data_IF_246099437141
#
_entry.id   IF_246099437141
#
_cell.length_a   1.000
_cell.length_b   1.000
_cell.length_c   1.000
_cell.angle_alpha   90.00
_cell.angle_beta   90.00
_cell.angle_gamma   90.00
#
_symmetry.space_group_name_H-M   'P 1'
#
loop_
_entity.id
_entity.type
_entity.pdbx_description
1 polymer ?
#
# COMPACT_ATOMS: atom_id res chain seq x y z
N UNK A 1 -15.09 7.41 3.39
CA UNK A 1 -15.05 6.56 4.78
C UNK A 1 -14.88 7.55 5.85
N UNK A 2 -15.43 8.81 5.99
CA UNK A 2 -15.21 9.72 7.07
C UNK A 2 -14.97 8.80 8.55
N UNK A 3 -14.00 9.05 9.17
CA UNK A 3 -13.64 9.20 10.48
C UNK A 3 -13.20 10.08 11.26
N UNK A 4 -12.88 11.01 11.21
CA UNK A 4 -12.99 12.16 12.31
C UNK A 4 -14.67 13.12 11.91
N UNK A 5 -14.82 13.40 12.77
CA UNK A 5 -16.45 14.23 12.94
C UNK A 5 -15.83 15.56 12.73
N UNK A 6 -16.86 16.57 13.02
CA UNK A 6 -16.55 18.19 13.07
C UNK A 6 -16.00 18.59 14.30
N UNK A 7 -17.09 18.14 15.19
CA UNK A 7 -17.48 18.29 16.66
C UNK A 7 -16.47 17.79 17.31
N UNK A 8 -16.23 16.65 16.98
CA UNK A 8 -14.89 15.76 17.80
C UNK A 8 -13.65 15.07 16.74
N UNK A 9 -13.05 15.66 16.52
CA UNK A 9 -12.41 15.30 15.22
C UNK A 9 -11.26 14.38 16.35
N UNK A 10 -11.11 13.67 15.21
CA UNK A 10 -9.70 12.88 15.11
C UNK A 10 -8.29 13.82 15.10
N UNK A 11 -7.33 13.46 16.06
CA UNK A 11 -6.34 13.75 16.54
C UNK A 11 -5.02 13.17 16.26
N UNK A 12 -3.77 13.88 15.54
CA UNK A 12 -2.47 13.29 15.37
C UNK A 12 -1.97 12.78 16.51
N UNK A 13 -0.88 12.11 16.25
CA UNK A 13 0.15 11.90 17.19
C UNK A 13 0.55 12.93 18.19
N UNK A 14 0.72 13.96 17.16
CA UNK A 14 1.50 15.76 17.17
C UNK A 14 0.42 16.52 18.71
N UNK A 15 -0.91 15.86 18.74
CA UNK A 15 -1.73 16.71 18.68
C UNK A 15 -2.82 17.87 18.14
N UNK A 16 -2.07 17.69 16.92
CA UNK A 16 -3.19 18.17 16.09
C UNK A 16 -4.28 17.83 15.60
N UNK A 17 -5.79 18.77 15.60
CA UNK A 17 -7.19 18.04 14.93
C UNK A 17 -7.04 18.50 13.45
N UNK A 18 -7.74 17.19 13.05
CA UNK A 18 -8.03 17.07 11.32
C UNK A 18 -9.56 16.77 11.30
N UNK A 19 -10.11 18.10 11.74
CA UNK A 19 -11.90 17.62 11.60
C UNK A 19 -12.29 17.30 10.24
N UNK A 20 -13.25 16.63 9.87
CA UNK A 20 -13.69 16.27 8.87
C UNK A 20 -13.20 14.80 7.67
N UNK A 21 -11.77 14.75 8.28
CA UNK A 21 -11.10 13.49 7.58
C UNK A 21 -11.81 12.30 7.29
N UNK A 22 -11.66 11.97 6.35
CA UNK A 22 -12.33 10.65 5.73
C UNK A 22 -10.90 9.90 4.47
N UNK A 23 -10.76 8.50 4.80
CA UNK A 23 -10.35 7.63 3.77
C UNK A 23 -10.85 6.88 2.76
N UNK A 24 -10.81 6.84 1.19
CA UNK A 24 -11.32 6.26 0.82
C UNK A 24 -10.53 4.46 0.26
N UNK A 25 -11.59 3.64 0.84
CA UNK A 25 -11.27 1.91 0.88
C UNK A 25 -11.57 1.69 -0.55
N UNK A 26 -11.29 0.55 -0.98
CA UNK A 26 -11.34 0.00 -2.06
C UNK A 26 -11.57 -1.45 -1.34
N UNK A 27 -11.98 -2.58 -1.95
CA UNK A 27 -12.59 -3.80 -1.67
C UNK A 27 -12.66 -4.62 -2.96
N UNK A 28 -12.12 -5.97 -2.87
CA UNK A 28 -11.93 -6.56 -3.97
C UNK A 28 -12.43 -8.20 -3.47
N UNK A 29 -13.37 -8.95 -3.92
CA UNK A 29 -14.30 -9.89 -3.95
C UNK A 29 -15.20 -10.38 -5.03
N UNK A 30 -15.21 -11.35 -5.27
CA UNK A 30 -16.04 -12.58 -6.11
C UNK A 30 -17.26 -12.59 -5.50
N UNK A 31 -18.33 -12.14 -6.17
CA UNK A 31 -19.36 -12.32 -5.77
C UNK A 31 -19.74 -13.75 -6.74
N UNK A 32 -20.65 -14.91 -5.78
CA UNK A 32 -21.26 -15.92 -5.70
C UNK A 32 -21.83 -15.78 -7.47
N UNK A 33 -21.67 -16.09 -8.56
CA UNK A 33 -22.72 -15.71 -9.71
C UNK A 33 -23.79 -17.09 -9.09
N UNK A 34 -24.77 -16.20 -9.38
CA UNK A 34 -26.20 -17.81 -9.41
C UNK A 34 -25.89 -18.06 -10.72
N UNK A 35 -25.68 -19.41 -10.82
CA UNK A 35 -25.33 -19.92 -12.36
C UNK A 35 -26.74 -19.91 -12.83
N UNK A 36 -26.97 -18.90 -13.81
CA UNK A 36 -27.70 -18.86 -14.58
C UNK A 36 -27.38 -19.96 -15.41
N UNK A 37 -28.20 -20.87 -15.64
CA UNK A 37 -28.39 -22.05 -16.68
C UNK A 37 -27.70 -21.70 -17.95
N UNK A 38 -26.73 -22.16 -18.64
CA UNK A 38 -26.01 -22.50 -19.97
C UNK A 38 -27.58 -22.20 -21.34
N UNK A 39 -27.32 -21.54 -21.47
CA UNK A 39 -28.35 -21.46 -22.43
C UNK A 39 -27.39 -21.31 -24.21
N UNK A 40 -27.22 -22.67 -24.46
CA UNK A 40 -26.85 -22.85 -25.55
C UNK A 40 -27.38 -22.10 -26.46
N UNK A 41 -26.37 -21.56 -27.53
CA UNK A 41 -26.81 -20.51 -28.62
C UNK A 41 -27.62 -21.66 -29.59
N UNK A 42 -28.70 -21.76 -29.72
CA UNK A 42 -29.69 -22.85 -30.72
C UNK A 42 -31.13 -22.58 -30.60
N UNK A 43 -32.06 -21.79 -30.06
CA UNK A 43 -33.02 -21.83 -29.70
C UNK A 43 -34.13 -20.41 -30.45
N UNK A 44 -34.51 -20.59 -31.17
CA UNK A 44 -35.42 -19.59 -31.76
C UNK A 44 -36.75 -19.65 -31.04
N UNK A 45 -36.75 -18.28 -30.75
CA UNK A 45 -38.24 -18.48 -30.12
C UNK A 45 -39.80 -18.40 -30.87
N UNK A 46 -40.41 -19.58 -30.88
CA UNK A 46 -41.85 -19.21 -31.89
C UNK A 46 -42.89 -17.89 -31.16
N UNK A 47 -43.03 -16.82 -32.05
CA UNK A 47 -43.93 -15.96 -31.89
C UNK A 47 -45.52 -16.15 -31.09
N UNK A 48 -46.07 -16.20 -30.18
CA UNK A 48 -47.02 -15.96 -29.38
C UNK A 48 -47.81 -15.31 -28.46
N UNK A 49 -48.56 -14.26 -29.06
CA UNK A 49 -49.27 -13.59 -28.42
C UNK A 49 -50.71 -14.07 -27.61
N UNK A 50 -50.44 -14.78 -26.55
CA UNK A 50 -51.19 -14.72 -25.49
C UNK A 50 -50.80 -14.44 -23.78
N UNK A 51 -51.68 -13.37 -23.75
CA UNK A 51 -51.47 -12.99 -21.91
C UNK A 51 -52.66 -13.68 -21.62
N UNK A 52 -51.50 -14.38 -20.67
CA UNK A 52 -52.77 -14.73 -19.12
C UNK A 52 -51.92 -15.96 -18.43
N UNK A 53 -51.79 -16.04 -17.00
CA UNK A 53 -50.92 -16.28 -16.02
C UNK A 53 -49.78 -16.86 -16.53
N UNK A 54 -49.02 -15.90 -15.73
CA UNK A 54 -47.72 -15.60 -15.51
C UNK A 54 -47.68 -15.99 -13.57
N UNK A 55 -46.84 -17.15 -13.36
CA UNK A 55 -46.62 -18.01 -12.11
C UNK A 55 -46.32 -16.48 -11.71
N UNK A 56 -46.71 -17.02 -10.32
CA UNK A 56 -45.80 -16.19 -9.19
C UNK A 56 -44.17 -16.48 -8.73
N UNK A 57 -42.93 -16.11 -9.58
CA UNK A 57 -41.53 -16.40 -9.52
C UNK A 57 -41.51 -15.76 -8.17
N UNK A 58 -42.26 -15.79 -7.12
CA UNK A 58 -40.96 -14.90 -5.51
C UNK A 58 -39.58 -15.51 -5.88
N UNK A 59 -38.89 -14.78 -6.25
CA UNK A 59 -37.37 -15.35 -6.04
C UNK A 59 -37.21 -15.43 -4.90
N UNK A 60 -36.80 -16.75 -4.27
CA UNK A 60 -36.39 -17.51 -3.40
C UNK A 60 -35.00 -17.03 -3.20
N UNK A 61 -34.23 -15.59 -3.17
CA UNK A 61 -33.11 -14.98 -3.37
C UNK A 61 -32.53 -15.22 -2.03
N UNK A 62 -31.94 -16.26 -1.86
CA UNK A 62 -30.54 -16.97 -0.67
C UNK A 62 -30.13 -15.34 -0.36
N UNK A 63 -30.12 -14.23 0.57
CA UNK A 63 -29.14 -13.31 0.36
C UNK A 63 -27.82 -13.58 0.09
N UNK A 64 -27.50 -12.95 -0.63
CA UNK A 64 -26.06 -12.94 -1.34
C UNK A 64 -25.23 -12.57 0.58
N UNK A 65 -24.10 -13.55 0.38
CA UNK A 65 -23.30 -13.79 1.49
C UNK A 65 -22.69 -12.53 1.73
N UNK A 66 -22.60 -11.78 3.15
CA UNK A 66 -21.90 -10.73 3.47
C UNK A 66 -20.37 -10.61 2.79
N UNK A 67 -19.82 -9.69 2.19
CA UNK A 67 -18.47 -9.71 2.28
C UNK A 67 -17.73 -9.98 3.17
N UNK A 68 -18.19 -9.27 4.58
CA UNK A 68 -17.20 -8.95 5.46
C UNK A 68 -17.67 -10.85 6.50
N UNK A 69 -18.50 -11.38 5.81
CA UNK A 69 -18.39 -12.69 6.72
C UNK A 69 -16.98 -13.27 6.40
N UNK A 70 -15.95 -13.30 5.26
CA UNK A 70 -14.79 -13.73 4.85
C UNK A 70 -13.90 -13.49 5.58
N UNK A 71 -12.70 -14.21 5.77
CA UNK A 71 -11.37 -13.97 6.61
C UNK A 71 -10.90 -11.96 5.64
N UNK A 72 -10.47 -11.37 6.26
CA UNK A 72 -10.14 -9.92 5.65
C UNK A 72 -8.29 -9.78 5.71
N UNK A 73 -8.14 -9.51 4.74
CA UNK A 73 -6.81 -9.46 4.18
C UNK A 73 -6.84 -7.31 4.00
N UNK A 74 -5.65 -6.84 4.77
CA UNK A 74 -6.12 -5.55 4.78
C UNK A 74 -4.51 -5.54 3.88
N UNK A 75 -4.28 -4.39 2.71
CA UNK A 75 -3.24 -4.17 1.86
C UNK A 75 -2.71 -2.93 2.22
N UNK A 76 -1.36 -2.58 2.65
CA UNK A 76 -1.02 -1.41 2.41
C UNK A 76 0.02 -0.92 1.15
N UNK A 77 -0.25 0.23 0.41
CA UNK A 77 0.26 0.64 -0.74
C UNK A 77 1.59 1.25 -0.36
N UNK A 78 2.38 1.10 -1.34
CA UNK A 78 3.77 2.52 -1.39
C UNK A 78 3.50 3.17 -1.26
N UNK A 79 4.63 4.20 -1.36
CA UNK A 79 4.49 6.00 -1.33
C UNK A 79 3.75 6.10 -1.94
N UNK A 80 3.71 6.25 -3.68
CA UNK A 80 2.96 6.66 -4.59
C UNK A 80 1.76 5.71 -5.22
N UNK A 81 1.78 4.31 -4.80
CA UNK A 81 0.18 3.67 -4.66
C UNK A 81 -0.73 4.19 -4.43
N UNK A 82 -1.98 3.05 -4.75
CA UNK A 82 -3.13 3.88 -4.05
C UNK A 82 -4.07 2.50 -3.79
N UNK A 83 -5.23 2.95 -3.50
CA UNK A 83 -5.95 1.31 -2.95
C UNK A 83 -6.50 0.66 -4.48
N UNK A 84 -6.10 1.15 -4.94
CA UNK A 84 -6.72 0.26 -6.45
C UNK A 84 -5.65 -0.76 -6.27
N UNK A 85 -5.05 -1.60 -5.74
CA UNK A 85 -4.26 -2.92 -5.43
C UNK A 85 -4.22 -3.65 -6.66
N UNK A 86 -5.27 -4.07 -7.01
CA UNK A 86 -5.86 -4.91 -8.17
C UNK A 86 -4.89 -4.56 -9.17
N UNK A 87 -4.73 -3.00 -9.53
CA UNK A 87 -4.15 -2.47 -10.85
C UNK A 87 -2.44 -2.63 -10.58
N UNK A 88 -2.09 -1.93 -9.63
CA UNK A 88 -0.57 -2.28 -9.14
C UNK A 88 -0.13 -3.56 -8.80
N UNK A 89 -0.61 -4.34 -8.45
CA UNK A 89 0.08 -5.94 -8.10
C UNK A 89 -0.88 -6.86 -9.40
N UNK A 90 -1.18 -6.93 -10.58
CA UNK A 90 -1.87 -7.22 -11.06
C UNK A 90 -1.02 -8.62 -11.01
N UNK A 91 -2.02 -9.64 -11.22
CA UNK A 91 -1.89 -11.10 -11.21
C UNK A 91 -1.50 -11.99 -9.92
N UNK A 92 -1.66 -10.92 -8.72
CA UNK A 92 -1.77 -11.23 -7.42
C UNK A 92 -2.96 -11.25 -6.82
N UNK A 93 -4.11 -10.16 -7.24
CA UNK A 93 -5.20 -9.97 -6.32
C UNK A 93 -6.45 -10.92 -7.79
N UNK A 94 -7.46 -11.59 -7.49
CA UNK A 94 -8.18 -12.31 -8.06
C UNK A 94 -8.54 -13.90 -7.51
N UNK A 95 -9.59 -14.34 -7.92
CA UNK A 95 -9.94 -15.66 -8.26
C UNK A 95 -9.15 -16.41 -8.31
N UNK A 96 -8.82 -17.55 -7.27
CA UNK A 96 -7.86 -18.34 -7.36
C UNK A 96 -5.85 -17.69 -7.31
N UNK A 97 -6.07 -16.28 -7.36
CA UNK A 97 -4.26 -16.12 -7.10
C UNK A 97 -3.97 -16.04 -6.35
N UNK A 98 -2.53 -15.18 -5.70
CA UNK A 98 -2.44 -15.46 -3.97
C UNK A 98 -3.34 -14.90 -3.34
N UNK A 99 -3.94 -13.44 -3.28
CA UNK A 99 -4.57 -13.38 -2.92
C UNK A 99 -6.00 -13.60 -3.27
N UNK A 100 -6.48 -14.82 -3.31
CA UNK A 100 -7.85 -15.25 -3.57
C UNK A 100 -9.07 -14.79 -3.49
N UNK A 101 -9.73 -13.61 -4.29
CA UNK A 101 -11.02 -13.06 -3.96
C UNK A 101 -11.99 -14.08 -3.95
N UNK A 102 -12.51 -15.24 -4.29
CA UNK A 102 -13.36 -16.49 -3.48
C UNK A 102 -13.21 -16.60 -2.32
N UNK A 103 -11.75 -16.64 -1.50
CA UNK A 103 -11.91 -16.94 -0.12
C UNK A 103 -11.47 -15.71 0.91
N UNK A 104 -11.03 -14.32 0.52
CA UNK A 104 -10.73 -13.51 1.23
C UNK A 104 -11.46 -12.01 0.74
N UNK A 105 -11.71 -11.21 1.64
CA UNK A 105 -12.44 -10.08 1.42
C UNK A 105 -11.12 -9.04 1.67
N UNK A 106 -10.33 -8.62 0.23
CA UNK A 106 -9.00 -7.89 0.15
C UNK A 106 -9.76 -6.28 0.76
N UNK A 107 -9.23 -5.71 1.21
CA UNK A 107 -9.43 -4.02 1.70
C UNK A 107 -7.95 -3.69 0.83
N UNK A 108 -8.37 -2.17 0.58
CA UNK A 108 -6.61 -1.86 0.38
C UNK A 108 -7.47 0.30 0.45
N UNK A 109 -6.93 0.37 1.76
CA UNK A 109 -7.30 1.64 1.79
C UNK A 109 -6.04 2.90 1.01
N UNK A 110 -6.44 4.00 0.69
CA UNK A 110 -5.89 5.16 0.05
C UNK A 110 -5.12 5.78 1.77
N UNK A 111 -4.26 6.13 1.81
CA UNK A 111 -3.17 6.52 2.94
C UNK A 111 -4.13 7.61 3.25
N UNK A 112 -4.28 8.22 4.15
CA UNK A 112 -4.24 9.73 5.21
C UNK A 112 -3.14 10.71 4.53
N UNK A 113 -3.28 11.63 4.37
CA UNK A 113 -2.14 12.57 3.87
C UNK A 113 -2.01 12.25 2.29
N UNK A 114 -2.45 11.41 1.41
CA UNK A 114 -2.66 11.11 -0.05
C UNK A 114 -3.35 11.59 -0.39
N UNK A 115 -3.35 11.25 -2.31
CA UNK A 115 -4.08 12.69 -3.33
C UNK A 115 -5.12 11.49 -3.83
N UNK A 116 -5.63 10.56 -3.53
CA UNK A 116 -6.33 9.50 -4.42
C UNK A 116 -7.88 9.29 -4.08
N UNK A 117 -8.14 10.30 -3.21
CA UNK A 117 -9.45 10.37 -2.34
C UNK A 117 -9.46 10.25 -0.87
N UNK A 118 -8.72 10.13 -0.34
CA UNK A 118 -8.00 10.35 1.19
C UNK A 118 -7.70 11.24 1.42
N UNK A 119 -8.25 11.84 2.78
CA UNK A 119 -7.71 13.40 2.96
C UNK A 119 -6.44 13.81 2.76
N UNK A 120 -5.76 13.95 2.16
CA UNK A 120 -4.69 15.06 2.43
C UNK A 120 -4.11 16.80 1.97
N UNK A 121 -3.40 17.32 1.71
CA UNK A 121 -3.44 18.49 1.39
C UNK A 121 -3.88 19.47 0.23
N UNK A 122 -4.02 18.34 -0.48
CA UNK A 122 -5.22 18.77 -1.80
C UNK A 122 -6.36 18.64 -1.38
N UNK A 123 -7.03 18.36 -0.14
CA UNK A 123 -8.58 18.29 0.45
C UNK A 123 -8.75 20.21 0.68
N UNK A 124 -10.11 19.53 0.76
CA UNK A 124 -11.00 20.78 1.45
C UNK A 124 -11.12 20.92 2.64
N UNK A 125 -10.78 21.75 3.74
CA UNK A 125 -10.93 21.86 4.91
C UNK A 125 -12.19 22.29 5.40
N UNK A 126 -12.65 22.12 6.24
CA UNK A 126 -13.83 23.12 7.10
C UNK A 126 -14.00 24.34 6.70
N UNK A 127 -13.50 25.38 6.78
CA UNK A 127 -13.25 26.85 6.09
C UNK A 127 -13.81 26.63 4.40
N UNK A 128 -13.80 25.53 3.85
CA UNK A 128 -14.06 25.80 2.47
C UNK A 128 -12.61 26.28 1.70
N UNK A 129 -11.51 26.00 2.18
CA UNK A 129 -9.90 26.09 1.58
C UNK A 129 -9.34 25.20 1.46
N UNK A 130 -8.80 24.29 0.68
CA UNK A 130 -7.41 23.45 0.67
C UNK A 130 -6.86 23.84 1.86
N UNK A 131 -6.15 22.12 2.46
CA UNK A 131 -5.40 22.33 3.56
C UNK A 131 -4.34 22.89 3.20
N UNK A 132 -3.46 22.56 1.75
CA UNK A 132 -1.98 23.19 1.69
C UNK A 132 -1.14 23.16 2.71
N UNK A 133 -0.38 24.16 2.92
CA UNK A 133 0.64 24.21 3.79
C UNK A 133 -0.11 24.06 5.49
N UNK A 134 -0.86 24.02 5.55
CA UNK A 134 -1.66 24.03 6.63
C UNK A 134 -2.32 22.36 7.48
N UNK A 135 -1.56 21.39 6.42
CA UNK A 135 -2.24 20.07 6.97
C UNK A 135 -1.06 19.06 7.76
N UNK A 136 -1.41 18.94 8.43
CA UNK A 136 -0.52 18.26 9.35
C UNK A 136 0.58 17.53 9.28
N UNK A 137 1.51 17.67 9.96
CA UNK A 137 2.73 16.46 9.33
C UNK A 137 1.40 15.45 10.33
N UNK A 138 2.46 14.23 10.20
CA UNK A 138 2.01 12.87 10.27
C UNK A 138 3.03 11.55 10.02
N UNK A 139 2.81 10.65 10.97
CA UNK A 139 3.78 9.71 11.22
C UNK A 139 2.98 9.04 10.60
N UNK A 140 3.72 7.36 10.59
CA UNK A 140 3.20 5.81 10.27
C UNK A 140 1.99 5.33 11.37
N UNK A 141 1.82 5.92 12.49
CA UNK A 141 1.33 5.61 13.38
C UNK A 141 0.01 6.39 13.11
N UNK A 142 -0.48 7.68 12.68
CA UNK A 142 -1.59 8.64 12.47
C UNK A 142 -1.86 7.80 11.58
N UNK A 143 -1.27 7.37 10.06
CA UNK A 143 -1.90 6.35 9.02
C UNK A 143 -2.93 5.22 9.35
N UNK A 144 -1.86 4.44 10.76
CA UNK A 144 -2.67 3.40 10.91
C UNK A 144 -3.91 4.18 11.84
N UNK A 145 -4.01 4.59 12.54
CA UNK A 145 -5.08 4.71 13.36
C UNK A 145 -6.04 5.26 13.33
N UNK A 146 -6.06 6.18 12.05
CA UNK A 146 -7.00 6.78 11.08
C UNK A 146 -7.12 5.54 10.00
N UNK A 147 -6.52 4.55 9.57
CA UNK A 147 -7.16 2.92 8.99
C UNK A 147 -8.10 2.11 10.10
N UNK A 148 -7.51 2.22 11.69
CA UNK A 148 -8.29 1.25 12.51
C UNK A 148 -9.41 2.41 12.81
N UNK A 149 -9.72 3.62 13.05
CA UNK A 149 -10.81 4.40 13.28
C UNK A 149 -11.94 3.67 12.07
N UNK A 150 -11.60 3.83 11.08
CA UNK A 150 -12.42 4.19 9.41
C UNK A 150 -12.62 2.42 9.41
N UNK A 151 -11.88 1.16 9.82
CA UNK A 151 -12.47 0.08 9.99
C UNK A 151 -13.57 -0.53 10.77
N UNK A 152 -13.12 0.32 12.06
CA UNK A 152 -14.34 -0.04 13.21
C UNK A 152 -15.40 0.36 12.73
N UNK A 153 -15.57 2.08 12.30
CA UNK A 153 -17.08 2.46 11.58
C UNK A 153 -17.67 1.32 10.69
N UNK A 154 -17.01 0.63 9.97
CA UNK A 154 -17.36 -0.49 9.28
C UNK A 154 -18.15 -1.79 9.41
N UNK A 155 -17.69 -1.92 11.49
CA UNK A 155 -17.60 -3.44 12.28
C UNK A 155 -16.98 -4.19 12.01
N UNK A 156 -15.40 -3.84 11.19
CA UNK A 156 -14.72 -4.44 10.98
C UNK A 156 -13.51 -4.57 12.31
N UNK A 157 -13.37 -5.64 13.36
CA UNK A 157 -13.04 -5.83 14.22
C UNK A 157 -11.91 -6.62 14.30
N UNK A 158 -11.36 -7.32 13.06
CA UNK A 158 -10.23 -8.67 13.14
C UNK A 158 -10.15 -8.83 11.49
N UNK A 159 -8.40 -8.84 11.47
CA UNK A 159 -7.64 -9.01 10.08
C UNK A 159 -7.74 -10.07 10.08
N UNK A 160 -7.46 -10.77 8.70
CA UNK A 160 -6.62 -11.97 9.35
C UNK A 160 -5.04 -12.17 8.69
N UNK A 161 -4.74 -10.75 7.98
CA UNK A 161 -3.58 -10.86 7.60
C UNK A 161 -3.70 -9.14 7.11
N UNK A 162 -2.66 -8.41 7.70
CA UNK A 162 -2.18 -6.90 7.44
C UNK A 162 -0.57 -7.38 5.92
N UNK A 163 -1.02 -6.70 4.82
CA UNK A 163 0.07 -7.27 4.05
C UNK A 163 0.97 -5.57 3.62
N UNK A 164 2.22 -5.12 3.49
CA UNK A 164 2.52 -4.28 3.13
C UNK A 164 3.93 -4.33 2.27
N UNK A 165 3.86 -3.47 1.65
CA UNK A 165 5.53 -3.41 0.95
C UNK A 165 5.83 -1.64 1.22
N UNK A 166 7.03 -1.72 1.40
CA UNK A 166 8.05 -0.61 1.35
C UNK A 166 7.01 0.62 2.33
N UNK A 167 6.88 1.64 2.52
CA UNK A 167 5.89 2.55 2.69
C UNK A 167 4.82 1.46 3.87
N UNK A 168 4.23 0.84 2.64
CA UNK A 168 2.94 -0.08 3.53
C UNK A 168 3.39 -1.03 4.19
N UNK A 169 4.87 -1.52 4.44
CA UNK A 169 5.35 -2.14 5.20
C UNK A 169 5.56 -1.84 6.11
N UNK A 170 5.89 -0.46 6.54
CA UNK A 170 6.33 0.59 7.90
C UNK A 170 4.28 0.43 8.19
N UNK A 171 3.37 1.27 7.64
CA UNK A 171 2.41 0.58 8.69
C UNK A 171 1.90 -0.81 9.02
N UNK A 172 1.98 -1.67 8.08
CA UNK A 172 2.01 -3.26 8.56
C UNK A 172 2.63 -3.32 9.77
N UNK A 173 3.65 -3.05 9.88
CA UNK A 173 4.45 -3.33 11.19
C UNK A 173 3.46 -2.41 12.37
N UNK A 174 3.50 -1.07 12.37
CA UNK A 174 2.73 -0.37 13.36
C UNK A 174 1.41 -1.17 13.32
N UNK A 175 0.78 -1.82 12.65
CA UNK A 175 -0.61 -2.53 12.60
C UNK A 175 -0.12 -3.68 13.88
N UNK A 176 0.77 -4.33 13.37
CA UNK A 176 1.08 -5.46 14.08
C UNK A 176 1.41 -5.17 15.60
N UNK A 177 2.30 -3.54 16.39
CA UNK A 177 2.49 -3.29 17.98
C UNK A 177 1.03 -2.49 17.91
N UNK A 178 0.95 -1.89 17.47
CA UNK A 178 -0.30 -0.39 17.91
C UNK A 178 -1.78 -1.50 18.41
N UNK A 179 -2.39 -2.16 17.26
CA UNK A 179 -3.15 -3.43 17.57
C UNK A 179 -3.33 -4.90 17.50
N UNK A 180 -2.49 -5.76 18.10
CA UNK A 180 -2.06 -6.64 18.37
C UNK A 180 -3.43 -7.56 18.06
N UNK A 181 -4.46 -7.31 18.75
CA UNK A 181 -5.45 -8.12 18.79
C UNK A 181 -6.44 -7.85 17.81
N UNK A 182 -5.69 -7.38 17.26
CA UNK A 182 -6.88 -6.87 15.71
C UNK A 182 -6.21 -7.64 14.60
N UNK A 183 -5.04 -7.93 14.35
CA UNK A 183 -4.20 -8.32 13.89
C UNK A 183 -3.74 -9.58 13.70
N UNK A 184 -4.41 -10.63 13.09
CA UNK A 184 -4.18 -12.13 13.18
C UNK A 184 -2.53 -12.74 12.83
N UNK A 185 -1.88 -12.24 11.50
CA UNK A 185 -1.02 -12.13 10.82
C UNK A 185 -0.41 -10.94 10.61
N UNK A 186 0.73 -10.70 10.00
CA UNK A 186 1.06 -10.07 8.74
C UNK A 186 2.81 -10.54 7.89
N UNK A 187 2.32 -10.03 6.81
CA UNK A 187 3.26 -10.02 5.85
C UNK A 187 4.58 -8.45 5.31
N UNK A 188 5.35 -8.65 5.86
CA UNK A 188 6.11 -6.93 5.67
C UNK A 188 7.38 -7.83 4.66
N UNK A 189 6.86 -5.93 3.36
CA UNK A 189 8.16 -6.99 2.37
C UNK A 189 8.84 -5.71 2.05
N UNK A 190 10.31 -5.45 1.89
CA UNK A 190 11.00 -4.60 1.71
C UNK A 190 11.01 -3.77 2.55
N UNK A 191 11.44 -3.42 4.26
CA UNK A 191 10.89 -2.61 4.80
C UNK A 191 12.10 -2.53 6.09
N UNK A 192 12.01 -1.56 6.68
CA UNK A 192 13.17 -1.84 7.75
C UNK A 192 12.09 -1.73 9.39
N UNK A 193 12.69 -1.81 10.51
CA UNK A 193 11.80 -1.20 11.55
C UNK A 193 11.85 0.40 12.25
N UNK A 194 13.12 1.24 11.31
CA UNK A 194 13.02 2.76 11.18
C UNK A 194 13.60 3.35 9.75
N UNK A 195 13.64 4.30 9.23
CA UNK A 195 14.22 4.87 8.18
C UNK A 195 15.62 5.35 8.94
N UNK A 196 16.31 4.77 7.88
CA UNK A 196 18.12 4.58 8.21
C UNK A 196 18.71 6.17 7.61
N UNK A 197 19.65 6.64 7.95
CA UNK A 197 20.29 7.81 7.38
C UNK A 197 20.41 7.67 6.01
N UNK A 198 20.62 6.57 5.28
CA UNK A 198 20.47 6.56 4.29
C UNK A 198 19.20 6.77 3.29
N UNK A 199 17.93 6.46 3.74
CA UNK A 199 17.09 6.37 3.38
C UNK A 199 16.43 8.24 3.73
N UNK A 200 16.63 8.73 4.84
CA UNK A 200 16.61 10.00 5.14
C UNK A 200 17.29 11.19 4.02
N UNK A 201 18.37 10.52 4.19
CA UNK A 201 19.90 11.75 2.66
C UNK A 201 18.78 11.83 1.59
N UNK A 202 18.38 10.59 1.16
CA UNK A 202 17.85 10.37 -0.25
C UNK A 202 16.40 11.38 -0.28
N UNK A 203 15.21 11.08 0.63
CA UNK A 203 14.33 11.34 0.73
C UNK A 203 13.91 12.97 1.22
N UNK A 204 15.10 13.41 1.59
CA UNK A 204 15.13 14.60 2.36
C UNK A 204 15.40 15.53 0.74
N UNK A 205 16.42 15.14 -0.25
CA UNK A 205 17.31 15.54 -0.92
C UNK A 205 15.68 15.95 -1.96
N UNK A 206 14.58 14.77 -2.63
CA UNK A 206 13.45 14.44 -2.77
C UNK A 206 12.46 16.01 -2.52
N UNK A 207 12.59 16.21 -0.94
CA UNK A 207 11.59 16.94 -0.77
C UNK A 207 12.09 18.36 -0.84
N UNK A 208 13.55 18.85 -0.58
CA UNK A 208 13.96 20.04 -0.88
C UNK A 208 13.87 20.25 -2.81
N UNK A 209 13.79 19.00 -3.92
CA UNK A 209 13.54 19.48 -4.57
C UNK A 209 12.04 20.04 -5.33
N UNK A 210 11.25 19.36 -4.69
CA UNK A 210 9.80 20.29 -4.57
C UNK A 210 9.33 21.99 -4.38
N UNK A 211 10.37 21.63 -2.99
CA UNK A 211 9.94 22.76 -2.06
C UNK A 211 10.92 24.36 -3.19
N UNK A 212 11.99 23.67 -3.64
CA UNK A 212 12.66 24.68 -4.83
C UNK A 212 12.33 24.79 -5.36
N UNK A 213 10.94 24.48 -5.80
CA UNK A 213 10.09 24.75 -7.31
C UNK A 213 9.74 26.16 -6.83
N UNK A 214 9.25 27.08 -8.24
CA UNK A 214 9.11 28.34 -7.82
C UNK A 214 7.28 28.12 -7.69
N UNK A 215 6.96 27.02 -7.99
CA UNK A 215 5.11 27.35 -8.41
C UNK A 215 4.46 25.95 -7.48
N UNK A 216 5.78 25.74 -6.06
CA UNK A 216 5.52 25.33 -4.94
C UNK A 216 4.90 25.88 -3.91
N UNK A 217 5.45 27.51 -3.93
CA UNK A 217 4.52 28.82 -3.15
C UNK A 217 4.41 28.20 -1.52
N UNK A 218 5.70 27.28 -1.33
CA UNK A 218 5.22 27.63 0.64
C UNK A 218 4.49 25.70 0.83
N UNK A 219 3.30 25.09 -0.19
CA UNK A 219 2.58 24.34 -0.41
C UNK A 219 1.29 24.80 -0.46
N UNK A 220 1.34 26.26 -1.14
CA UNK A 220 0.16 26.68 -0.82
C UNK A 220 -0.37 26.93 -2.64
N UNK A 221 -0.22 25.88 -3.33
CA UNK A 221 -0.49 26.42 -4.83
C UNK A 221 -1.71 26.18 -5.43
N UNK A 222 -2.79 25.30 -4.19
CA UNK A 222 -3.68 24.85 -4.95
C UNK A 222 -4.56 25.80 -5.20
N UNK A 223 -5.46 25.84 -6.21
CA UNK A 223 -6.34 26.50 -6.59
C UNK A 223 -5.52 28.05 -7.50
N UNK A 224 -4.17 27.77 -7.99
CA UNK A 224 -3.75 28.97 -8.49
C UNK A 224 -3.38 28.79 -10.08
N UNK A 225 -4.07 27.53 -9.84
CA UNK A 225 -3.65 27.17 -12.02
C UNK A 225 -2.01 26.59 -11.89
N UNK A 226 -1.20 26.52 -11.10
CA UNK A 226 -0.14 26.17 -10.82
C UNK A 226 0.62 24.71 -10.31
N UNK A 227 1.39 23.83 -10.39
CA UNK A 227 1.64 22.96 -9.43
C UNK A 227 3.61 22.60 -9.63
N UNK A 228 4.19 22.18 -8.48
CA UNK A 228 5.37 22.71 -8.76
C UNK A 228 5.96 20.86 -9.41
N UNK A 229 5.75 20.73 -11.00
CA UNK A 229 5.29 19.88 -11.48
C UNK A 229 7.44 19.33 -12.17
N UNK A 230 7.55 20.58 -11.81
CA UNK A 230 9.38 20.16 -12.44
C UNK A 230 9.96 19.46 -10.57
N UNK A 231 9.54 19.81 -9.75
CA UNK A 231 9.88 19.75 -8.15
C UNK A 231 10.08 18.03 -7.97
N UNK A 232 8.41 18.00 -7.93
CA UNK A 232 8.42 16.39 -8.42
C UNK A 232 8.47 15.60 -9.22
N UNK A 233 8.77 16.23 -10.33
CA UNK A 233 9.48 15.41 -11.31
C UNK A 233 11.17 15.05 -11.33
N UNK A 234 11.19 15.67 -10.49
CA UNK A 234 13.08 16.05 -10.50
C UNK A 234 13.19 14.77 -8.94
N UNK A 235 12.35 15.12 -8.07
CA UNK A 235 12.20 14.01 -6.77
C UNK A 235 11.90 12.31 -7.16
N UNK A 236 10.73 12.78 -8.08
CA UNK A 236 10.87 10.63 -8.85
C UNK A 236 11.88 10.41 -9.75
N UNK A 237 12.85 11.46 -10.36
CA UNK A 237 14.08 11.06 -10.94
C UNK A 237 15.25 10.42 -9.85
N UNK A 238 15.34 11.01 -8.22
CA UNK A 238 16.23 10.17 -7.92
C UNK A 238 15.78 8.96 -7.08
N UNK A 239 14.09 9.34 -6.55
CA UNK A 239 13.59 8.18 -6.08
C UNK A 239 14.10 7.17 -7.18
N UNK A 240 13.38 6.82 -8.33
CA UNK A 240 13.62 6.36 -9.62
C UNK A 240 14.59 5.29 -9.33
N UNK A 241 16.14 6.36 -9.60
CA UNK A 241 17.59 5.58 -9.29
C UNK A 241 17.51 4.54 -7.78
N UNK A 242 16.62 4.81 -6.76
CA UNK A 242 16.82 3.59 -5.91
C UNK A 242 15.58 2.79 -5.99
N UNK A 243 14.67 2.81 -6.67
CA UNK A 243 13.76 1.67 -6.97
C UNK A 243 14.32 0.82 -7.90
N UNK A 244 15.06 0.86 -8.70
CA UNK A 244 15.60 0.24 -9.47
C UNK A 244 17.39 -0.13 -9.14
N UNK A 245 17.52 -1.50 -9.62
CA UNK A 245 19.38 -2.09 -9.31
C UNK A 245 20.33 -1.54 -10.42
N UNK A 246 21.14 -1.08 -9.90
CA UNK A 246 22.38 -0.74 -10.60
C UNK A 246 22.44 -2.15 -12.74
N UNK A 247 22.33 -3.36 -11.94
CA UNK A 247 22.52 -4.16 -12.79
C UNK A 247 21.50 -4.02 -14.11
N UNK A 248 20.48 -3.74 -13.49
CA UNK A 248 19.19 -4.01 -14.26
C UNK A 248 19.31 -2.74 -15.37
N UNK A 249 19.54 -1.62 -14.68
CA UNK A 249 19.88 -0.01 -15.76
C UNK A 249 21.00 -0.16 -16.20
N UNK A 250 22.10 -0.40 -16.51
CA UNK A 250 23.48 -1.00 -16.89
C UNK A 250 22.72 -2.04 -18.12
N UNK A 251 22.27 -3.14 -17.74
CA UNK A 251 21.81 -3.87 -18.85
C UNK A 251 20.70 -3.18 -19.89
N UNK A 252 19.82 -2.78 -19.40
CA UNK A 252 18.81 -1.80 -20.35
C UNK A 252 19.06 -0.59 -21.07
N UNK A 253 19.90 0.08 -20.53
CA UNK A 253 20.57 1.61 -21.24
C UNK A 253 21.93 1.72 -21.32
N UNK A 254 22.86 1.11 -20.45
CA UNK A 254 24.47 1.46 -20.70
C UNK A 254 24.72 2.87 -20.77
N UNK A 255 25.44 3.06 -21.74
CA UNK A 255 26.00 4.55 -21.72
C UNK A 255 25.22 4.76 -23.61
N UNK A 256 24.36 4.25 -23.63
CA UNK A 256 23.67 4.19 -25.22
C UNK A 256 23.10 5.71 -25.56
N UNK A 257 23.05 6.07 -26.99
CA UNK A 257 22.37 7.82 -26.85
C UNK A 257 20.99 7.42 -27.08
N UNK A 258 20.13 8.08 -26.56
CA UNK A 258 18.67 8.27 -27.25
C UNK A 258 18.56 7.73 -28.54
N UNK A 259 17.80 7.62 -29.06
CA UNK A 259 17.32 7.29 -30.72
C UNK A 259 17.47 8.63 -31.10
N UNK A 260 17.97 9.12 -31.83
CA UNK A 260 17.89 10.04 -32.75
C UNK A 260 18.71 11.70 -31.69
N UNK A 261 19.49 11.02 -31.08
CA UNK A 261 20.26 12.32 -29.73
C UNK A 261 21.23 11.89 -30.23
N UNK A 262 22.58 12.78 -29.99
CA UNK A 262 23.68 12.62 -29.98
C UNK A 262 24.64 13.58 -28.59
N UNK A 263 24.87 12.91 -27.66
CA UNK A 263 24.97 13.07 -26.28
C UNK A 263 26.97 13.10 -26.36
N UNK A 264 27.49 12.65 -27.54
CA UNK A 264 28.86 13.00 -27.60
C UNK A 264 29.43 14.68 -28.39
N UNK A 265 28.36 14.63 -29.08
CA UNK A 265 27.98 16.01 -29.93
C UNK A 265 29.33 17.18 -29.13
N UNK A 266 29.54 18.15 -29.83
CA UNK A 266 30.44 19.26 -29.37
C UNK A 266 29.90 20.65 -28.80
N UNK A 267 28.54 20.45 -28.45
CA UNK A 267 28.04 21.24 -27.69
C UNK A 267 26.99 20.25 -26.74
N UNK A 268 27.27 20.81 -25.79
CA UNK A 268 26.35 20.44 -24.71
C UNK A 268 24.58 20.67 -24.77
N UNK A 269 23.86 20.24 -25.13
CA UNK A 269 22.33 20.31 -25.30
C UNK A 269 21.18 19.40 -24.02
N UNK A 270 20.51 19.94 -23.66
CA UNK A 270 19.54 18.89 -22.56
C UNK A 270 18.68 18.27 -23.89
N UNK A 271 18.54 18.27 -24.95
CA UNK A 271 17.80 17.67 -26.24
C UNK A 271 19.03 16.76 -26.60
N UNK A 272 19.78 16.32 -26.16
CA UNK A 272 20.87 15.51 -26.60
C UNK A 272 21.21 14.46 -25.14
N UNK A 273 20.63 13.50 -25.08
CA UNK A 273 20.48 12.70 -24.04
C UNK A 273 21.14 11.14 -24.21
N UNK A 274 21.63 10.65 -22.94
CA UNK A 274 21.38 9.20 -22.89
C UNK A 274 20.20 8.71 -22.48
N UNK A 275 19.98 7.25 -23.31
CA UNK A 275 18.53 6.39 -23.14
C UNK A 275 18.10 6.73 -21.30
N UNK A 276 18.81 6.28 -20.59
CA UNK A 276 18.62 6.68 -18.79
C UNK A 276 18.04 7.85 -18.89
N UNK A 277 18.71 8.90 -19.29
CA UNK A 277 18.17 10.53 -19.21
C UNK A 277 17.02 9.99 -19.97
N UNK A 278 16.10 10.53 -20.64
CA UNK A 278 14.75 9.63 -21.86
C UNK A 278 13.54 8.79 -20.53
N UNK A 279 14.45 7.94 -20.25
CA UNK A 279 13.57 7.30 -19.12
C UNK A 279 13.34 7.84 -17.73
N UNK A 280 14.21 8.23 -17.31
CA UNK A 280 14.00 8.83 -15.77
C UNK A 280 13.01 10.25 -15.99
N UNK A 281 13.06 10.87 -17.31
CA UNK A 281 11.88 12.34 -17.54
C UNK A 281 10.81 11.78 -18.03
N UNK A 282 10.60 10.37 -18.43
CA UNK A 282 9.53 9.74 -18.76
C UNK A 282 8.58 9.03 -17.27
N UNK A 283 9.66 8.93 -16.34
CA UNK A 283 8.78 8.89 -15.03
C UNK A 283 8.60 9.65 -14.50
N UNK A 284 9.32 10.50 -14.71
CA UNK A 284 9.18 12.23 -13.62
C UNK A 284 7.75 12.43 -14.07
N UNK A 285 7.49 12.84 -15.64
CA UNK A 285 6.45 13.15 -16.66
C UNK A 285 5.26 12.22 -15.72
N UNK A 286 5.03 11.13 -15.83
CA UNK A 286 4.16 9.78 -15.31
C UNK A 286 4.22 10.47 -13.83
N UNK A 287 4.82 10.77 -12.99
CA UNK A 287 4.32 11.11 -11.91
C UNK A 287 3.81 11.82 -11.38
N UNK A 288 4.62 13.34 -12.24
CA UNK A 288 3.71 14.88 -12.30
C UNK A 288 2.49 14.80 -12.60
N UNK A 289 1.63 14.15 -13.60
CA UNK A 289 0.34 14.15 -14.39
C UNK A 289 -0.32 13.75 -13.27
N UNK A 290 0.14 12.36 -12.40
CA UNK A 290 -1.09 11.49 -11.55
C UNK A 290 -0.87 12.22 -9.98
N UNK A 291 0.04 12.09 -9.10
CA UNK A 291 0.31 12.46 -8.03
C UNK A 291 0.53 14.21 -7.34
N UNK A 292 0.09 14.64 -6.39
CA UNK A 292 -0.07 15.47 -5.93
C UNK A 292 1.59 15.64 -4.90
N UNK A 293 2.14 17.26 -4.90
CA UNK A 293 3.64 17.20 -4.72
C UNK A 293 3.52 17.19 -3.33
N UNK A 294 2.26 17.91 -2.81
CA UNK A 294 2.43 18.16 -1.11
C UNK A 294 1.91 17.02 -0.63
N UNK A 295 1.32 16.11 -1.25
CA UNK A 295 1.05 14.41 -0.47
C UNK A 295 2.31 13.95 -0.45
N UNK A 296 3.15 14.14 -1.88
CA UNK A 296 4.32 13.36 -1.83
C UNK A 296 5.09 14.33 -0.67
N UNK A 297 5.11 15.43 -0.48
CA UNK A 297 6.34 16.01 0.70
C UNK A 297 5.88 15.59 2.29
N UNK A 298 4.57 15.09 2.61
CA UNK A 298 3.50 14.41 3.96
C UNK A 298 4.01 13.15 3.69
N UNK A 299 4.10 12.61 3.15
CA UNK A 299 3.90 11.15 3.09
C UNK A 299 5.57 10.50 3.04
N UNK A 300 6.46 11.74 2.21
CA UNK A 300 7.97 11.30 2.45
C UNK A 300 8.25 11.87 3.73
N UNK A 301 7.66 12.75 4.38
CA UNK A 301 8.37 13.41 5.45
C UNK A 301 7.91 12.47 6.77
N UNK A 302 6.80 11.65 6.96
CA UNK A 302 6.37 10.45 7.67
C UNK A 302 7.25 8.79 7.59
N UNK A 303 7.62 9.02 6.22
CA UNK A 303 8.66 7.68 5.95
C UNK A 303 10.26 8.33 7.03
N UNK A 304 10.32 9.35 6.79
CA UNK A 304 11.46 10.32 7.42
C UNK A 304 11.48 9.69 9.13
N UNK A 305 10.56 10.27 9.42
CA UNK A 305 10.10 9.91 11.11
C UNK A 305 9.86 8.56 11.30
N UNK A 306 10.01 7.45 10.41
CA UNK A 306 9.00 5.80 10.70
C UNK A 306 10.44 5.43 11.70
N UNK A 307 9.64 5.30 13.22
CA UNK A 307 10.38 4.50 14.18
C UNK A 307 9.88 3.88 15.12
N UNK A 308 9.72 2.55 15.02
CA UNK A 308 8.73 1.90 15.71
C UNK A 308 9.27 1.92 17.22
N UNK A 309 10.66 2.17 17.21
CA UNK A 309 10.78 1.42 18.88
C UNK A 309 10.76 3.39 19.60
N UNK A 310 10.46 4.60 18.82
CA UNK A 310 10.28 5.91 19.19
C UNK A 310 9.01 5.86 20.52
N UNK A 311 9.45 6.54 21.24
CA UNK A 311 8.52 6.65 22.89
C UNK A 311 8.02 5.17 23.70
N UNK A 312 8.95 3.65 22.58
CA UNK A 312 8.52 2.42 23.14
C UNK A 312 9.65 1.48 23.84
N UNK A 313 10.61 2.49 24.60
CA UNK A 313 11.82 2.07 24.86
C UNK A 313 12.80 1.53 24.01
N UNK A 314 12.78 1.25 22.70
CA UNK A 314 13.60 1.36 21.56
C UNK A 314 13.14 -0.10 20.46
N UNK A 315 14.30 0.05 19.55
CA UNK A 315 13.39 -1.09 18.03
C UNK A 315 13.25 -2.65 18.34
N UNK A 316 14.32 -2.98 19.26
CA UNK A 316 14.43 -4.35 19.32
C UNK A 316 13.46 -5.04 20.55
N UNK A 317 13.45 -3.55 21.39
CA UNK A 317 12.18 -3.92 22.84
C UNK A 317 11.02 -4.06 21.79
N UNK A 318 10.53 -3.29 21.11
CA UNK A 318 8.97 -3.75 20.53
C UNK A 318 9.13 -4.85 19.40
N UNK A 319 9.93 -4.85 19.23
CA UNK A 319 10.53 -6.09 17.97
C UNK A 319 9.84 -7.60 18.83
N UNK A 320 10.60 -7.68 19.88
CA UNK A 320 10.50 -8.68 20.82
C UNK A 320 9.32 -8.96 21.50
N UNK A 321 8.89 -8.27 21.95
CA UNK A 321 7.32 -7.64 22.42
C UNK A 321 6.26 -8.23 21.43
N UNK A 322 6.30 -7.87 20.10
CA UNK A 322 5.32 -8.47 19.17
C UNK A 322 4.76 -10.02 18.97
N UNK A 323 3.85 -9.72 19.49
CA UNK A 323 3.50 -11.33 19.47
C UNK A 323 2.36 -11.89 18.17
N UNK A 324 1.98 -10.64 17.27
CA UNK A 324 1.59 -10.92 16.23
C UNK A 324 2.65 -11.83 15.06
N UNK A 325 2.05 -13.03 14.53
CA UNK A 325 3.04 -13.51 13.47
C UNK A 325 3.06 -12.70 12.59
N UNK A 326 4.89 -12.62 12.05
CA UNK A 326 5.18 -11.72 11.18
C UNK A 326 6.13 -12.73 10.49
N UNK A 327 5.86 -12.83 8.63
CA UNK A 327 6.97 -13.34 8.33
C UNK A 327 7.22 -12.23 7.14
N UNK A 328 8.74 -11.90 7.36
CA UNK A 328 9.89 -10.73 6.65
C UNK A 328 9.82 -11.14 5.14
N UNK A 329 9.74 -10.05 3.73
CA UNK A 329 10.52 -10.62 3.19
C UNK A 329 11.47 -9.64 1.84
N UNK A 330 12.89 -9.53 1.51
CA UNK A 330 13.30 -8.57 0.87
C UNK A 330 13.47 -8.99 -0.16
N UNK A 331 14.31 -8.04 -1.01
CA UNK A 331 14.79 -8.21 -2.70
C UNK A 331 16.11 -8.22 -2.10
N UNK A 332 16.73 -9.15 -3.06
CA UNK A 332 18.38 -9.20 -2.55
C UNK A 332 19.09 -7.90 -3.73
N UNK A 333 18.91 -7.19 -4.62
CA UNK A 333 19.24 -6.49 -4.96
C UNK A 333 19.09 -5.18 -4.69
N UNK A 334 17.82 -4.59 -3.51
CA UNK A 334 17.46 -3.80 -3.03
C UNK A 334 18.37 -2.40 -1.93
N UNK A 335 18.50 -1.56 -2.63
CA UNK A 335 19.67 -0.36 -1.59
C UNK A 335 19.08 0.61 -1.24
N UNK A 336 17.53 0.77 -1.26
CA UNK A 336 16.96 1.71 -0.80
C UNK A 336 16.30 1.31 0.58
N UNK A 337 15.94 -0.08 0.81
CA UNK A 337 15.70 -1.12 2.01
C UNK A 337 16.59 -2.58 1.83
N UNK A 338 18.06 -2.20 1.60
CA UNK A 338 18.98 -3.51 1.75
C UNK A 338 18.59 -4.71 2.81
N UNK A 339 18.99 -5.52 2.36
CA UNK A 339 18.43 -6.90 2.54
C UNK A 339 18.95 -7.57 4.29
N UNK A 340 19.91 -6.56 4.28
CA UNK A 340 20.50 -7.07 6.11
C UNK A 340 19.43 -6.13 6.70
N UNK A 341 18.49 -5.59 6.30
CA UNK A 341 16.97 -4.72 7.14
C UNK A 341 16.31 -5.43 7.76
N UNK A 342 15.68 -6.56 6.49
CA UNK A 342 14.80 -7.66 7.15
C UNK A 342 15.19 -8.56 7.68
N UNK A 343 16.94 -9.01 7.58
CA UNK A 343 17.43 -10.07 8.13
C UNK A 343 17.42 -9.26 9.62
N UNK A 344 17.61 -8.22 10.10
CA UNK A 344 17.73 -7.62 11.56
C UNK A 344 15.78 -7.76 11.81
N UNK A 345 15.20 -7.75 11.20
CA UNK A 345 13.94 -7.87 11.47
C UNK A 345 13.82 -8.63 11.92
N UNK A 346 13.61 -9.93 11.18
CA UNK A 346 13.79 -11.48 11.53
C UNK A 346 14.47 -11.77 12.51
N UNK A 347 15.70 -11.44 13.36
CA UNK A 347 16.17 -11.85 14.23
C UNK A 347 15.79 -11.47 15.54
N UNK A 348 14.87 -9.57 15.28
CA UNK A 348 14.33 -9.51 16.82
C UNK A 348 12.93 -10.07 16.60
N UNK A 349 11.94 -10.22 15.90
CA UNK A 349 11.01 -10.57 16.58
C UNK A 349 10.55 -11.39 17.07
N UNK A 350 9.90 -11.15 18.21
CA UNK A 350 8.93 -11.99 19.20
C UNK A 350 8.65 -13.34 18.55
N UNK A 351 8.14 -12.94 17.93
CA UNK A 351 6.35 -13.98 17.01
C UNK A 351 7.29 -14.05 15.56
N UNK A 352 8.19 -14.65 15.17
CA UNK A 352 8.69 -14.39 13.72
C UNK A 352 8.45 -15.91 12.68
N UNK A 353 7.81 -15.91 11.82
CA UNK A 353 7.33 -17.18 11.33
C UNK A 353 8.14 -17.40 9.81
N UNK A 354 8.72 -16.72 9.16
CA UNK A 354 10.11 -16.70 8.14
C UNK A 354 10.27 -15.54 7.87
N UNK A 355 11.49 -15.66 7.18
CA UNK A 355 12.27 -14.93 6.22
C UNK A 355 12.43 -15.30 4.39
N UNK A 356 11.72 -14.50 3.69
CA UNK A 356 12.09 -14.70 2.14
C UNK A 356 12.46 -13.75 1.69
N UNK A 357 13.18 -14.25 0.07
CA UNK A 357 13.81 -13.30 -0.38
C UNK A 357 13.29 -13.36 -1.94
N UNK A 358 12.91 -12.44 -2.63
CA UNK A 358 12.98 -12.25 -3.77
C UNK A 358 14.25 -11.76 -4.53
N UNK A 359 14.27 -12.56 -5.60
CA UNK A 359 15.98 -12.08 -6.57
C UNK A 359 15.86 -11.82 -7.86
N UNK A 360 16.24 -10.83 -7.73
CA UNK A 360 15.96 -10.24 -9.14
C UNK A 360 17.19 -9.07 -9.19
N UNK A 361 17.46 -8.37 -10.24
CA UNK A 361 18.57 -7.52 -10.64
C UNK A 361 17.84 -5.97 -10.17
N UNK A 362 16.32 -5.95 -10.38
CA UNK A 362 15.85 -5.35 -10.27
C UNK A 362 15.75 -4.25 -9.31
N UNK A 363 15.85 -4.57 -8.31
CA UNK A 363 15.71 -3.69 -7.02
C UNK A 363 14.57 -3.28 -5.83
N UNK A 364 14.49 -2.13 -5.49
CA UNK A 364 13.65 -2.24 -4.62
C UNK A 364 11.98 -2.45 -5.38
N UNK A 365 11.64 -2.34 -6.26
CA UNK A 365 10.73 -2.54 -7.52
C UNK A 365 10.46 -4.28 -7.20
N UNK A 366 11.38 -4.77 -7.16
CA UNK A 366 11.30 -6.22 -7.65
C UNK A 366 10.26 -6.96 -6.90
N UNK A 367 9.72 -6.40 -5.55
CA UNK A 367 8.02 -7.22 -5.02
C UNK A 367 6.73 -7.00 -6.11
N UNK A 368 7.22 -5.30 -7.18
CA UNK A 368 5.72 -5.10 -8.25
C UNK A 368 6.40 -5.82 -9.50
N UNK A 369 7.70 -6.18 -9.40
CA UNK A 369 7.87 -6.66 -10.63
C UNK A 369 8.25 -8.41 -10.93
N UNK A 370 8.51 -8.61 -9.83
CA UNK A 370 8.93 -10.33 -9.73
C UNK A 370 7.61 -10.93 -9.26
N UNK A 371 6.14 -11.01 -10.00
CA UNK A 371 4.94 -11.13 -9.73
C UNK A 371 4.98 -12.86 -9.28
N UNK A 372 5.73 -13.84 -10.25
CA UNK A 372 5.31 -15.25 -9.45
C UNK A 372 6.36 -15.38 -8.20
N UNK A 373 7.46 -14.85 -8.10
CA UNK A 373 8.27 -14.95 -6.61
C UNK A 373 7.34 -14.53 -5.35
N UNK A 374 7.17 -13.05 -5.81
CA UNK A 374 5.59 -12.55 -4.61
C UNK A 374 4.99 -13.03 -4.14
N UNK A 375 3.99 -13.97 -5.83
CA UNK A 375 2.61 -14.73 -5.40
C UNK A 375 3.07 -16.35 -4.74
N UNK A 376 4.19 -16.72 -4.72
CA UNK A 376 4.49 -18.11 -4.26
C UNK A 376 4.97 -17.70 -2.66
N UNK A 377 5.79 -16.57 -2.44
CA UNK A 377 5.43 -15.60 -0.82
C UNK A 377 4.17 -15.86 -0.45
N UNK A 378 3.66 -14.92 -1.07
CA UNK A 378 2.58 -15.04 -0.20
C UNK A 378 1.17 -16.32 0.04
N UNK A 379 1.38 -16.95 -0.93
CA UNK A 379 0.68 -18.27 -0.72
C UNK A 379 1.67 -18.85 -0.16
N UNK A 380 2.57 -19.18 0.58
CA UNK A 380 3.29 -19.33 1.31
C UNK A 380 3.07 -19.02 2.71
N UNK A 381 3.32 -17.89 2.85
CA UNK A 381 2.20 -17.33 4.12
C UNK A 381 1.27 -17.29 4.47
N UNK A 382 0.03 -17.53 3.65
CA UNK A 382 -1.22 -17.94 3.59
C UNK A 382 -1.52 -19.43 3.99
N UNK A 383 -0.68 -20.38 3.35
CA UNK A 383 -0.91 -21.72 3.93
C UNK A 383 0.04 -21.72 5.35
N UNK A 384 0.72 -21.13 5.90
CA UNK A 384 1.49 -21.35 6.87
C UNK A 384 -0.04 -20.63 8.23
N UNK A 385 0.10 -19.63 7.81
CA UNK A 385 -0.92 -18.72 9.22
C UNK A 385 -2.33 -19.98 9.39
N UNK A 386 -2.42 -20.51 7.98
CA UNK A 386 -3.60 -21.33 8.38
C UNK A 386 -3.76 -23.09 8.54
N UNK A 387 -2.44 -23.62 8.66
CA UNK A 387 -1.97 -24.72 9.45
C UNK A 387 -1.95 -23.97 10.99
N UNK A 388 -0.83 -23.26 11.33
CA UNK A 388 -1.00 -22.81 12.28
C UNK A 388 -2.54 -22.36 13.13
N UNK A 389 -3.45 -21.68 12.22
CA UNK A 389 -4.61 -21.49 12.93
C UNK A 389 -5.59 -22.72 13.51
N UNK A 390 -5.14 -24.00 13.07
CA UNK A 390 -6.14 -25.48 12.82
C UNK A 390 -5.21 -26.11 14.18
N UNK A 391 -4.27 -25.53 14.41
CA UNK A 391 -3.86 -25.88 16.32
C UNK A 391 -3.96 -25.35 17.57
N UNK A 392 -4.37 -24.26 17.05
CA UNK A 392 -5.10 -23.27 18.20
C UNK A 392 -6.59 -23.61 18.71
N UNK A 393 -7.65 -24.38 18.03
CA UNK A 393 -8.76 -24.90 18.11
C UNK A 393 -8.49 -26.31 18.74
N UNK A 394 -7.92 -26.64 19.10
CA UNK A 394 -7.75 -28.29 19.71
C UNK A 394 -7.27 -28.51 21.04
N UNK A 395 -7.41 -27.57 21.96
CA UNK A 395 -7.39 -27.21 23.65
C UNK A 395 -8.51 -26.29 24.17
N UNK A 396 -9.57 -27.24 23.93
CA UNK A 396 -10.68 -26.90 25.02
C UNK A 396 -11.10 -28.19 24.88
N UNK A 397 -11.34 -29.41 25.62
CA UNK A 397 -12.01 -30.20 26.22
C UNK A 397 -11.54 -31.79 26.20
N UNK A 398 -10.76 -31.41 27.82
CA UNK A 398 -10.55 -32.67 28.43
C UNK A 398 -9.85 -32.91 29.76
N UNK A 399 -11.27 -32.61 30.91
CA UNK A 399 -11.78 -33.40 31.68
C UNK A 399 -11.22 -33.28 32.96
N UNK A 400 -11.97 -32.89 33.68
CA UNK A 400 -12.21 -32.48 35.19
C UNK A 400 -12.86 -34.20 35.66
N UNK A 401 -12.39 -35.62 35.99
CA UNK A 401 -13.08 -36.02 36.60
C UNK A 401 -12.10 -36.75 37.30
N UNK A 402 -12.67 -36.17 38.84
CA UNK A 402 -12.38 -37.25 39.96
C UNK A 402 -12.74 -38.50 40.04
N UNK A 403 -12.36 -39.02 41.02
CA UNK A 403 -11.81 -38.74 42.33
C UNK A 403 -10.37 -38.87 42.60
#
# INVERSE_FOLDING_TARGET
MPFSPADDPWVTEAGVPLPGASLRIYAFYTTPTNATPDIAPGDVAPDTSDAADAPDLTPDATPLPNPLDRPIILIEHALTGDGNAAEWWQGLIGPGLGFDTDRYLILCTNVLGGCNGSTGPSSISPDGAPWGSRFPALSMRDMVDAEHCALEQLGIRRLHAVVGASMGGARALEWCIMFPDVVASALVIAVSARASAWQIGIQSAQIRFIEADPDWQGGDYYGTGRAPTHGIGQARRIAHLTYRGELELDERFGADPQRNEDPYGPYRSRDQRFSIESYLDSQASKLAARFDAGSYVILTDALNRHDIGRGRGGMNAVLGECTVPIMVVGVDSDILYPFHQQEHLSRNLGNFIGLSKITTPTGHDGFLTETLQTRRIVEKFLNKIADDGGRGEIRDDEDHGKP
#
